data_IF_317032647330
#
_entry.id   IF_317032647330
#
_cell.length_a   1.000
_cell.length_b   1.000
_cell.length_c   1.000
_cell.angle_alpha   90.00
_cell.angle_beta   90.00
_cell.angle_gamma   90.00
#
_symmetry.space_group_name_H-M   'P 1'
#
loop_
_entity.id
_entity.type
_entity.pdbx_description
1 polymer ?
#
# COMPACT_ATOMS: atom_id res chain seq x y z
N UNK A 1 -9.51 -3.12 16.38
CA UNK A 1 -8.21 -3.06 15.93
C UNK A 1 -7.93 -4.23 15.07
N UNK A 2 -8.10 -5.67 15.49
CA UNK A 2 -7.66 -6.76 14.76
C UNK A 2 -8.23 -7.14 13.78
N UNK A 3 -9.74 -7.09 14.22
CA UNK A 3 -10.42 -7.19 12.95
C UNK A 3 -10.59 -6.14 11.63
N UNK A 4 -10.31 -5.15 11.62
CA UNK A 4 -10.03 -4.20 11.28
C UNK A 4 -8.85 -4.37 9.71
N UNK A 5 -7.43 -4.41 10.47
CA UNK A 5 -6.32 -5.16 10.02
C UNK A 5 -6.61 -5.94 9.34
N UNK A 6 -7.65 -7.25 9.73
CA UNK A 6 -7.61 -8.13 8.76
C UNK A 6 -8.82 -7.86 7.67
N UNK A 7 -9.66 -7.01 7.32
CA UNK A 7 -10.18 -6.79 6.78
C UNK A 7 -9.44 -5.96 5.61
N UNK A 8 -8.46 -5.05 6.08
CA UNK A 8 -7.73 -4.21 4.84
C UNK A 8 -6.86 -5.15 4.64
N UNK A 9 -5.72 -5.98 4.78
CA UNK A 9 -4.96 -6.90 4.54
C UNK A 9 -5.93 -7.84 3.70
N UNK A 10 -6.90 -8.08 3.44
CA UNK A 10 -7.76 -9.25 3.12
C UNK A 10 -8.37 -8.45 1.68
N UNK A 11 -8.34 -7.07 2.03
CA UNK A 11 -8.34 -6.37 0.46
C UNK A 11 -7.26 -5.72 -0.19
N UNK A 12 -5.95 -5.97 0.57
CA UNK A 12 -4.96 -5.78 0.02
C UNK A 12 -4.31 -7.49 -1.09
N UNK A 13 -5.03 -8.62 0.16
CA UNK A 13 -4.56 -9.88 -0.52
C UNK A 13 -5.56 -10.16 -2.16
N UNK A 14 -6.94 -9.48 -2.14
CA UNK A 14 -7.94 -9.40 -2.93
C UNK A 14 -7.20 -8.69 -4.16
N UNK A 15 -6.73 -7.66 -4.22
CA UNK A 15 -5.94 -6.33 -5.09
C UNK A 15 -5.03 -7.68 -5.89
N UNK A 16 -3.56 -7.72 -5.00
CA UNK A 16 -2.70 -8.91 -5.67
C UNK A 16 -3.24 -9.83 -6.00
N UNK A 17 -4.07 -10.44 -6.06
CA UNK A 17 -4.77 -11.76 -6.70
C UNK A 17 -5.26 -11.46 -7.86
N UNK A 18 -6.54 -10.33 -8.24
CA UNK A 18 -7.14 -9.70 -8.81
C UNK A 18 -6.99 -8.86 -9.86
N UNK A 19 -5.91 -7.79 -9.48
CA UNK A 19 -5.62 -6.48 -10.06
C UNK A 19 -4.71 -6.72 -10.95
N UNK A 20 -4.42 -6.68 -12.27
CA UNK A 20 -2.89 -6.49 -13.04
C UNK A 20 -2.14 -4.97 -12.32
N UNK A 21 -0.86 -5.37 -12.21
CA UNK A 21 -0.19 -4.20 -12.22
C UNK A 21 1.24 -4.63 -11.98
N UNK A 22 2.29 -3.42 -11.98
CA UNK A 22 3.65 -3.86 -12.49
C UNK A 22 4.26 -4.29 -11.12
N UNK A 23 5.47 -4.76 -11.02
CA UNK A 23 6.12 -4.95 -9.95
C UNK A 23 6.59 -4.34 -8.55
N UNK A 24 6.57 -3.22 -9.37
CA UNK A 24 6.97 -1.73 -8.18
C UNK A 24 5.55 -1.81 -7.14
N UNK A 25 4.05 -1.52 -7.85
CA UNK A 25 3.29 -1.57 -7.30
C UNK A 25 3.03 -2.79 -6.32
N UNK A 26 3.04 -4.13 -6.82
CA UNK A 26 2.87 -5.37 -6.30
C UNK A 26 4.11 -5.16 -4.53
N UNK A 27 5.31 -4.83 -4.67
CA UNK A 27 6.12 -4.79 -3.95
C UNK A 27 5.62 -3.78 -2.55
N UNK A 28 4.86 -2.97 -3.29
CA UNK A 28 4.52 -1.92 -1.97
C UNK A 28 3.16 -2.20 -1.49
N UNK A 29 2.60 -2.87 -2.12
CA UNK A 29 1.27 -3.80 -1.64
C UNK A 29 1.68 -4.76 -0.42
N UNK A 30 2.53 -5.52 -0.91
CA UNK A 30 3.33 -6.67 0.11
C UNK A 30 3.71 -5.92 1.18
N UNK A 31 4.35 -4.97 1.63
CA UNK A 31 5.00 -4.08 2.22
C UNK A 31 4.01 -3.25 3.15
N UNK A 32 3.09 -2.85 2.60
CA UNK A 32 1.36 -2.43 3.26
C UNK A 32 0.80 -3.50 3.88
N UNK A 33 1.03 -4.11 3.84
CA UNK A 33 0.20 -5.77 4.04
C UNK A 33 0.99 -5.97 5.47
N UNK A 34 2.20 -5.89 5.60
CA UNK A 34 3.01 -6.36 6.76
C UNK A 34 3.36 -5.10 7.73
N UNK A 35 3.16 -3.88 7.55
CA UNK A 35 3.32 -2.82 8.11
C UNK A 35 2.04 -2.30 8.79
N UNK A 36 0.83 -2.84 8.10
CA UNK A 36 -0.38 -2.49 9.40
C UNK A 36 -0.62 -3.36 10.46
N UNK A 37 -0.45 -4.71 10.46
CA UNK A 37 -0.67 -5.65 11.57
C UNK A 37 0.56 -4.62 12.79
N UNK A 38 1.43 -4.66 13.08
CA UNK A 38 2.42 -3.81 13.57
C UNK A 38 1.58 -2.21 13.87
N UNK A 39 0.98 -1.27 13.45
CA UNK A 39 0.54 -0.26 13.92
C UNK A 39 -0.55 -0.52 15.35
N UNK A 40 -0.49 0.16 15.94
CA UNK A 40 -1.38 0.26 17.45
C UNK A 40 -2.53 1.18 17.68
N UNK A 41 -2.45 2.24 16.52
CA UNK A 41 -3.53 3.02 16.72
C UNK A 41 -4.27 3.34 15.42
N UNK A 42 -5.24 4.00 15.43
CA UNK A 42 -5.73 4.41 13.99
C UNK A 42 -5.05 5.31 13.22
N UNK A 43 -4.49 6.42 13.49
CA UNK A 43 -3.63 7.34 13.52
C UNK A 43 -2.63 6.51 13.12
N UNK A 44 -1.86 6.15 13.10
CA UNK A 44 -0.95 4.99 12.89
C UNK A 44 -1.05 4.36 11.74
N UNK A 45 -2.05 3.73 11.08
CA UNK A 45 -3.00 3.12 10.16
C UNK A 45 -3.14 4.09 9.12
N UNK A 46 -3.70 5.16 9.36
CA UNK A 46 -4.00 6.32 8.41
C UNK A 46 -2.31 6.84 7.73
N UNK A 47 -1.38 6.84 8.83
CA UNK A 47 -0.24 7.29 8.40
C UNK A 47 0.61 6.15 7.31
N UNK A 48 0.88 5.35 8.37
CA UNK A 48 1.23 4.17 6.87
C UNK A 48 0.64 4.43 5.59
N UNK A 49 -0.73 4.29 5.68
CA UNK A 49 -1.73 4.22 4.26
C UNK A 49 -1.26 5.57 3.51
N UNK A 50 -1.21 6.72 4.06
CA UNK A 50 -1.12 7.88 3.36
C UNK A 50 0.91 7.90 3.20
N UNK A 51 1.65 7.71 3.39
CA UNK A 51 3.35 7.41 3.40
C UNK A 51 3.54 6.79 1.80
N UNK A 52 2.60 5.27 2.27
CA UNK A 52 2.63 4.63 0.51
C UNK A 52 1.62 5.07 -0.29
N UNK A 53 1.28 6.15 -0.29
CA UNK A 53 0.23 6.64 -1.24
C UNK A 53 0.90 7.47 -2.42
N UNK A 54 1.77 8.05 -0.97
CA UNK A 54 2.74 9.38 -1.27
C UNK A 54 4.07 8.81 -2.39
N UNK A 55 4.67 7.97 -1.62
CA UNK A 55 5.89 7.25 -1.95
C UNK A 55 5.25 6.35 -3.50
N UNK A 56 4.34 5.66 -3.77
CA UNK A 56 3.70 5.25 -5.35
C UNK A 56 3.86 6.10 -6.00
N UNK A 57 3.40 7.47 -5.43
CA UNK A 57 2.71 8.97 -6.41
C UNK A 57 3.79 9.80 -7.07
N UNK A 58 4.76 10.03 -6.20
CA UNK A 58 5.90 10.43 -6.19
C UNK A 58 6.68 9.65 -7.26
N UNK A 59 6.99 8.20 -6.92
CA UNK A 59 7.82 7.25 -8.18
C UNK A 59 6.83 7.50 -9.16
N UNK A 60 5.67 7.33 -9.80
CA UNK A 60 4.90 7.37 -10.56
C UNK A 60 5.31 8.74 -11.14
N UNK A 61 5.60 9.60 -11.01
CA UNK A 61 5.88 10.89 -10.90
C UNK A 61 6.64 11.07 -11.99
N UNK A 62 8.20 10.66 -11.05
CA UNK A 62 9.37 10.39 -11.85
C UNK A 62 10.03 10.02 -12.95
N UNK A 63 8.78 8.72 -12.85
CA UNK A 63 9.10 7.66 -14.11
C UNK A 63 8.70 8.20 -15.49
N UNK A 64 7.15 8.84 -14.85
CA UNK A 64 6.49 10.01 -16.28
C UNK A 64 7.92 11.09 -16.66
N UNK A 65 8.20 11.59 -15.35
CA UNK A 65 8.89 13.03 -15.98
C UNK A 65 10.10 12.38 -16.74
N UNK A 66 10.09 11.39 -17.33
CA UNK A 66 11.29 10.40 -17.90
C UNK A 66 10.86 10.56 -19.12
N UNK A 67 9.83 10.40 -19.53
CA UNK A 67 8.95 10.24 -20.71
C UNK A 67 8.59 11.89 -21.44
N UNK A 68 8.73 13.11 -20.73
CA UNK A 68 8.44 14.14 -21.12
C UNK A 68 9.79 14.48 -21.95
#
# INVERSE_FOLDING_TARGET
MKNRNKEITSQIDNALLNVEMNNVTRELLILLKEEIPKAKTKEEQILIGIKLMEAVTTTAVSIASIFQ
#
